data_IF_223516483848
#
_entry.id   IF_223516483848
#
_cell.length_a   1.000
_cell.length_b   1.000
_cell.length_c   1.000
_cell.angle_alpha   90.00
_cell.angle_beta   90.00
_cell.angle_gamma   90.00
#
_symmetry.space_group_name_H-M   'P 1'
#
loop_
_entity.id
_entity.type
_entity.pdbx_description
1 polymer ?
#
# COMPACT_ATOMS: atom_id res chain seq x y z
N UNK A 1 -42.86 -12.29 -19.15
CA UNK A 1 -42.73 -10.79 -18.17
C UNK A 1 -41.86 -10.83 -17.14
N UNK A 2 -40.81 -10.98 -17.05
CA UNK A 2 -39.63 -11.15 -15.87
C UNK A 2 -39.24 -9.76 -15.46
N UNK A 3 -39.57 -9.66 -14.36
CA UNK A 3 -39.31 -8.63 -13.51
C UNK A 3 -38.02 -8.00 -13.37
N UNK A 4 -37.65 -7.43 -14.21
CA UNK A 4 -36.26 -6.55 -13.73
C UNK A 4 -36.21 -6.41 -12.27
N UNK A 5 -35.56 -7.00 -11.72
CA UNK A 5 -34.99 -6.69 -10.08
C UNK A 5 -33.70 -5.52 -10.33
N UNK A 6 -34.27 -4.60 -10.34
CA UNK A 6 -33.41 -3.23 -10.72
C UNK A 6 -31.88 -3.41 -8.90
N UNK A 7 -30.78 -3.72 -9.61
CA UNK A 7 -29.83 -3.67 -8.49
C UNK A 7 -29.47 -2.46 -8.16
N UNK A 8 -29.70 -2.53 -6.57
CA UNK A 8 -29.50 -0.79 -5.88
C UNK A 8 -28.04 0.18 -6.42
N UNK A 9 -28.33 0.97 -6.83
CA UNK A 9 -27.14 1.73 -7.08
C UNK A 9 -25.60 1.65 -6.64
N UNK A 10 -25.18 1.18 -7.30
CA UNK A 10 -23.68 1.11 -6.67
C UNK A 10 -22.75 2.16 -6.06
N UNK A 11 -23.53 3.30 -6.12
CA UNK A 11 -22.68 4.53 -5.19
C UNK A 11 -22.52 4.29 -3.31
N UNK A 12 -23.48 3.34 -3.08
CA UNK A 12 -23.17 3.02 -1.64
C UNK A 12 -22.30 2.55 -1.17
N UNK A 13 -21.84 1.09 -1.34
CA UNK A 13 -20.74 0.39 -1.18
C UNK A 13 -19.57 1.02 -1.59
N UNK A 14 -19.49 1.93 -2.58
CA UNK A 14 -18.23 2.22 -2.79
C UNK A 14 -17.56 3.59 -1.33
N UNK A 15 -18.48 4.18 -1.22
CA UNK A 15 -18.51 5.38 -0.20
C UNK A 15 -18.63 4.61 1.04
N UNK A 16 -18.69 3.43 1.35
CA UNK A 16 -19.16 2.98 2.70
C UNK A 16 -17.38 2.21 2.69
N UNK A 17 -16.96 1.56 2.04
CA UNK A 17 -15.84 1.10 1.22
C UNK A 17 -14.53 2.28 1.87
N UNK A 18 -14.79 3.56 0.75
CA UNK A 18 -14.07 5.03 1.35
C UNK A 18 -13.83 5.46 3.02
N UNK A 19 -15.40 5.56 3.26
CA UNK A 19 -15.17 5.54 4.77
C UNK A 19 -14.10 4.99 6.10
N UNK A 20 -14.86 3.55 5.48
CA UNK A 20 -14.03 2.72 6.29
C UNK A 20 -12.35 2.34 6.26
N UNK A 21 -11.71 2.78 4.76
CA UNK A 21 -10.34 3.23 4.83
C UNK A 21 -10.54 4.18 5.26
N UNK A 22 -10.57 5.80 5.36
CA UNK A 22 -10.33 6.52 5.89
C UNK A 22 -10.25 6.26 7.38
N UNK A 23 -11.48 5.96 7.79
CA UNK A 23 -11.45 5.45 9.44
C UNK A 23 -10.00 4.51 9.69
N UNK A 24 -9.66 3.66 9.43
CA UNK A 24 -8.55 3.27 9.76
C UNK A 24 -7.48 3.49 9.56
N UNK A 25 -7.42 4.24 8.13
CA UNK A 25 -6.21 4.77 8.23
C UNK A 25 -5.93 5.88 9.22
N UNK A 26 -6.80 6.68 9.40
CA UNK A 26 -6.83 7.65 10.34
C UNK A 26 -5.72 7.36 11.98
N UNK A 27 -6.59 6.59 12.15
CA UNK A 27 -5.67 5.46 13.04
C UNK A 27 -4.29 4.87 12.68
N UNK A 28 -4.29 4.27 11.77
CA UNK A 28 -2.63 4.17 11.48
C UNK A 28 -1.59 5.06 11.44
N UNK A 29 -2.76 6.07 11.31
CA UNK A 29 -1.51 7.77 10.48
C UNK A 29 -0.44 7.83 11.99
N UNK A 30 -1.86 8.55 13.01
CA UNK A 30 -1.55 8.61 14.66
C UNK A 30 -0.52 7.30 15.09
N UNK A 31 -0.63 6.34 14.57
CA UNK A 31 0.22 5.29 15.74
C UNK A 31 1.16 5.05 15.10
N UNK A 32 0.96 5.17 13.86
CA UNK A 32 2.82 5.49 13.10
C UNK A 32 3.72 5.98 13.59
N UNK A 33 3.28 7.42 13.62
CA UNK A 33 3.89 8.45 14.00
C UNK A 33 4.44 8.40 15.43
N UNK A 34 3.91 8.06 16.34
CA UNK A 34 4.32 7.80 17.44
C UNK A 34 4.97 6.29 18.50
N UNK A 35 4.34 5.57 17.78
CA UNK A 35 4.50 4.27 18.32
C UNK A 35 5.71 3.65 18.20
N UNK A 36 7.06 4.19 17.74
CA UNK A 36 8.58 4.06 18.00
C UNK A 36 8.85 3.90 19.05
N UNK A 37 8.37 5.94 19.48
CA UNK A 37 8.51 6.09 21.00
C UNK A 37 7.90 5.70 22.07
N UNK A 38 6.79 5.35 21.69
CA UNK A 38 5.97 4.70 22.95
C UNK A 38 6.81 3.23 22.93
N UNK A 39 7.48 2.87 21.93
CA UNK A 39 8.02 1.23 22.09
C UNK A 39 9.28 1.55 22.71
N UNK A 40 9.93 2.40 22.82
CA UNK A 40 11.54 3.05 23.05
C UNK A 40 11.53 3.38 24.75
N UNK A 41 10.39 4.28 24.93
CA UNK A 41 10.12 5.31 26.37
C UNK A 41 9.40 4.91 27.01
N UNK A 42 8.26 4.04 26.65
CA UNK A 42 7.18 3.66 27.44
C UNK A 42 7.20 1.97 27.44
N UNK A 43 7.50 1.48 26.45
CA UNK A 43 7.79 -0.44 26.56
C UNK A 43 9.14 -0.57 26.78
N UNK A 44 10.04 0.07 26.97
CA UNK A 44 11.56 -0.21 27.16
C UNK A 44 11.96 -0.87 26.34
N UNK A 45 11.86 -1.22 25.05
CA UNK A 45 12.27 -1.49 24.23
C UNK A 45 13.37 -1.03 23.60
N UNK A 46 14.77 -1.53 23.38
CA UNK A 46 15.47 -0.76 22.27
C UNK A 46 15.48 -0.62 21.07
N UNK A 47 16.13 0.16 20.20
CA UNK A 47 15.38 0.58 18.56
C UNK A 47 15.83 -0.42 17.95
N UNK A 48 17.09 -1.27 17.89
CA UNK A 48 17.40 -2.62 17.42
C UNK A 48 16.13 -3.91 17.60
N UNK A 49 15.40 -3.70 18.81
CA UNK A 49 14.50 -4.82 19.14
C UNK A 49 12.87 -4.26 18.51
N UNK A 50 12.85 -2.84 18.19
CA UNK A 50 11.51 -2.25 17.69
C UNK A 50 11.88 -2.38 16.26
N UNK A 51 12.88 -2.24 15.81
CA UNK A 51 13.21 -2.61 14.46
C UNK A 51 12.70 -3.99 13.84
N UNK A 52 13.76 -4.87 14.54
CA UNK A 52 13.43 -6.45 14.17
C UNK A 52 12.03 -6.99 14.35
N UNK A 53 11.29 -6.58 15.71
CA UNK A 53 9.60 -6.74 15.95
C UNK A 53 8.98 -6.28 14.21
N UNK A 54 9.15 -5.33 14.17
CA UNK A 54 8.62 -4.72 13.21
C UNK A 54 8.65 -5.19 12.24
N UNK A 55 9.91 -5.52 11.13
CA UNK A 55 10.06 -6.63 10.55
C UNK A 55 9.88 -7.86 10.20
N UNK A 56 9.74 -8.47 11.46
CA UNK A 56 9.18 -9.57 11.27
C UNK A 56 7.62 -9.22 11.58
N UNK A 57 6.99 -8.82 11.84
CA UNK A 57 6.05 -8.62 11.78
C UNK A 57 5.23 -8.43 10.47
N UNK A 58 6.00 -7.51 9.29
CA UNK A 58 5.51 -7.45 8.24
C UNK A 58 6.17 -8.30 6.95
N UNK A 59 7.19 -9.16 7.72
CA UNK A 59 7.44 -10.52 6.62
C UNK A 59 6.49 -11.50 7.25
N UNK A 60 6.16 -11.88 8.20
CA UNK A 60 4.92 -12.84 8.49
C UNK A 60 3.73 -12.48 8.16
N UNK A 61 3.19 -11.14 7.84
CA UNK A 61 2.41 -10.55 7.10
C UNK A 61 2.06 -10.41 5.72
N UNK A 62 3.29 -10.32 5.25
CA UNK A 62 3.48 -10.50 3.68
C UNK A 62 2.70 -12.18 3.40
N UNK A 63 2.93 -13.15 4.19
CA UNK A 63 2.73 -14.52 3.73
C UNK A 63 1.01 -14.51 4.07
N UNK A 64 1.02 -13.84 5.21
CA UNK A 64 -0.64 -14.09 5.56
C UNK A 64 -1.00 -13.80 4.89
N UNK A 65 -1.29 -12.53 4.15
CA UNK A 65 -2.48 -12.54 3.22
C UNK A 65 -2.86 -13.15 2.08
N UNK A 66 -2.42 -14.12 1.48
CA UNK A 66 -3.07 -15.39 0.59
C UNK A 66 -4.35 -16.46 1.50
N UNK A 67 -2.95 -17.05 2.71
CA UNK A 67 -4.76 -17.44 2.93
C UNK A 67 -5.45 -17.02 4.04
N UNK A 68 -5.04 -15.80 4.03
CA UNK A 68 -6.68 -15.11 4.72
C UNK A 68 -7.42 -14.19 3.63
N UNK A 69 -6.92 -14.41 2.74
CA UNK A 69 -7.94 -13.72 1.23
C UNK A 69 -8.61 -15.44 0.80
N UNK A 70 -8.20 -16.40 0.68
CA UNK A 70 -8.61 -17.68 0.30
C UNK A 70 -9.41 -17.51 1.86
N UNK A 71 -9.26 -17.14 3.24
CA UNK A 71 -10.05 -17.90 4.29
C UNK A 71 -11.76 -16.62 3.59
N UNK A 72 -11.51 -15.50 3.64
CA UNK A 72 -12.76 -14.55 2.76
C UNK A 72 -13.65 -15.06 1.70
N UNK A 73 -12.32 -15.86 0.81
CA UNK A 73 -13.21 -16.39 -0.38
C UNK A 73 -14.37 -17.45 -0.22
N UNK A 74 -13.87 -18.29 0.97
CA UNK A 74 -14.55 -19.34 1.54
C UNK A 74 -15.84 -18.71 2.54
N UNK A 75 -15.31 -18.14 3.64
CA UNK A 75 -16.42 -17.99 4.50
C UNK A 75 -17.47 -16.52 4.24
N UNK A 76 -16.66 -15.63 3.13
CA UNK A 76 -17.71 -14.55 2.73
C UNK A 76 -16.61 -13.68 3.36
N UNK A 77 -16.01 -12.47 2.29
CA UNK A 77 -15.59 -11.13 2.37
C UNK A 77 -15.97 -10.28 3.21
N UNK A 78 -17.31 -9.83 3.34
CA UNK A 78 -17.73 -9.30 4.68
C UNK A 78 -17.20 -9.33 6.32
N UNK A 79 -17.31 -11.19 6.50
CA UNK A 79 -17.37 -11.36 7.61
C UNK A 79 -15.88 -11.60 7.68
N UNK A 80 -15.11 -11.85 7.19
CA UNK A 80 -13.54 -12.07 7.07
C UNK A 80 -12.77 -10.26 7.34
N UNK A 81 -13.64 -9.72 6.19
CA UNK A 81 -12.97 -8.29 6.83
C UNK A 81 -13.41 -7.68 8.47
N UNK A 82 -14.29 -7.69 8.57
CA UNK A 82 -15.16 -7.29 10.28
C UNK A 82 -13.96 -7.92 11.22
N UNK A 83 -13.81 -9.33 11.23
CA UNK A 83 -13.30 -10.22 11.97
C UNK A 83 -11.67 -9.36 11.68
N UNK A 84 -11.26 -9.63 10.74
CA UNK A 84 -9.78 -8.96 10.79
C UNK A 84 -9.11 -7.23 11.15
N UNK A 85 -10.71 -6.21 10.79
CA UNK A 85 -10.31 -5.23 11.17
C UNK A 85 -10.57 -5.07 12.78
N UNK A 86 -11.50 -6.12 13.21
CA UNK A 86 -11.55 -5.80 14.94
C UNK A 86 -10.00 -6.42 15.50
N UNK A 87 -9.41 -7.44 15.18
CA UNK A 87 -8.17 -8.10 15.51
C UNK A 87 -7.10 -7.40 14.98
N UNK A 88 -6.87 -6.48 14.44
CA UNK A 88 -5.96 -5.21 14.07
C UNK A 88 -6.27 -4.53 15.40
N UNK A 89 -7.66 -4.01 15.58
CA UNK A 89 -7.77 -3.04 16.51
C UNK A 89 -7.11 -3.75 17.82
N UNK A 90 -7.40 -5.00 18.19
CA UNK A 90 -6.98 -6.01 19.47
C UNK A 90 -5.27 -5.87 19.51
N UNK A 91 -4.85 -5.87 18.26
CA UNK A 91 -3.31 -6.53 18.24
C UNK A 91 -2.48 -4.91 18.60
N UNK A 92 -3.56 -3.76 18.14
CA UNK A 92 -3.18 -2.42 19.11
C UNK A 92 -3.38 -2.23 20.14
N UNK A 93 -4.37 -3.02 20.91
CA UNK A 93 -4.56 -2.66 22.14
C UNK A 93 -3.42 -3.56 22.94
N UNK A 94 -3.31 -4.87 22.33
CA UNK A 94 -2.18 -5.39 22.79
C UNK A 94 -0.82 -5.15 22.74
N UNK A 95 0.04 -4.10 22.30
CA UNK A 95 1.21 -3.21 22.18
C UNK A 95 1.27 -2.76 23.89
N UNK A 96 -0.13 -2.17 24.44
CA UNK A 96 -0.53 -1.52 25.63
C UNK A 96 -0.01 -2.40 26.10
N UNK A 97 0.18 -3.29 26.40
CA UNK A 97 0.61 -4.61 27.74
C UNK A 97 1.74 -5.23 27.64
N UNK A 98 2.83 -5.10 26.09
CA UNK A 98 3.85 -5.45 26.01
C UNK A 98 5.09 -4.95 26.59
N UNK A 99 5.75 -5.88 27.16
CA UNK A 99 7.15 -4.90 28.13
C UNK A 99 8.10 -5.82 27.63
N UNK A 100 8.00 -6.94 27.19
CA UNK A 100 8.86 -7.68 26.32
C UNK A 100 9.17 -8.01 24.99
N UNK A 101 10.45 -8.30 24.88
CA UNK A 101 10.97 -8.33 23.03
C UNK A 101 10.24 -9.32 22.31
N UNK A 102 9.88 -10.57 23.07
CA UNK A 102 9.23 -12.20 22.53
C UNK A 102 7.75 -11.28 22.38
N UNK A 103 7.07 -10.53 23.03
CA UNK A 103 5.58 -10.39 23.33
C UNK A 103 5.91 -9.24 22.03
N UNK A 104 6.24 -8.15 21.83
CA UNK A 104 6.06 -7.33 20.94
C UNK A 104 6.28 -7.95 19.77
N UNK A 105 7.36 -8.81 19.37
CA UNK A 105 7.48 -9.80 18.33
C UNK A 105 6.02 -10.18 17.74
N UNK A 106 5.40 -11.03 18.47
CA UNK A 106 4.57 -11.51 18.77
C UNK A 106 3.22 -10.87 18.15
N UNK A 107 2.90 -10.11 19.29
CA UNK A 107 2.12 -8.90 18.82
C UNK A 107 2.20 -8.18 17.54
N UNK A 108 3.48 -7.67 17.00
CA UNK A 108 4.18 -7.36 15.66
C UNK A 108 3.54 -8.07 14.64
N UNK A 109 3.75 -9.49 14.48
CA UNK A 109 3.53 -10.66 13.44
C UNK A 109 2.03 -10.74 13.70
N UNK A 110 1.26 -10.87 14.69
CA UNK A 110 -0.53 -10.53 14.53
C UNK A 110 -1.20 -9.27 13.52
N UNK A 111 -0.39 -7.86 14.20
CA UNK A 111 -0.71 -7.20 13.55
C UNK A 111 -0.73 -7.09 12.09
N UNK A 112 0.57 -7.06 11.82
CA UNK A 112 0.93 -7.20 10.20
C UNK A 112 0.33 -8.14 9.10
N UNK A 113 -0.20 -9.44 10.19
CA UNK A 113 -0.99 -10.43 9.18
C UNK A 113 -2.16 -9.68 9.26
N UNK A 114 -2.76 -9.34 10.46
CA UNK A 114 -4.03 -8.91 10.49
C UNK A 114 -4.42 -7.81 9.50
N UNK A 115 -3.23 -6.65 8.95
CA UNK A 115 -3.05 -5.73 8.51
C UNK A 115 -3.70 -5.73 6.84
N UNK A 116 -2.47 -7.13 6.46
CA UNK A 116 -2.42 -7.24 5.22
C UNK A 116 -3.34 -8.36 4.39
N UNK A 117 -3.88 -9.50 5.31
CA UNK A 117 -5.18 -9.96 5.27
C UNK A 117 -6.12 -8.86 5.30
N UNK A 118 -6.64 -7.69 6.00
CA UNK A 118 -7.42 -7.13 5.83
C UNK A 118 -7.28 -6.45 4.65
N UNK A 119 -6.51 -5.61 3.78
CA UNK A 119 -5.72 -4.85 2.78
C UNK A 119 -6.16 -6.04 1.38
N UNK A 120 -6.01 -7.58 1.74
CA UNK A 120 -6.60 -8.40 0.56
C UNK A 120 -7.97 -8.97 0.48
N UNK A 121 -8.49 -8.66 1.44
CA UNK A 121 -10.39 -9.12 2.21
C UNK A 121 -10.75 -8.09 1.37
N UNK A 122 -10.53 -6.26 1.67
CA UNK A 122 -11.18 -5.39 1.42
C UNK A 122 -11.10 -5.28 -0.54
N UNK A 123 -10.40 -5.76 -0.93
CA UNK A 123 -9.81 -5.77 -2.30
C UNK A 123 -11.13 -7.05 -2.93
N UNK A 124 -10.91 -7.85 -2.54
CA UNK A 124 -11.99 -8.80 -2.82
C UNK A 124 -13.60 -8.58 -2.47
N UNK A 125 -13.97 -7.94 -1.47
CA UNK A 125 -14.91 -7.16 -1.43
C UNK A 125 -15.06 -5.86 -2.34
N UNK A 126 -14.23 -5.28 -2.87
CA UNK A 126 -14.26 -4.54 -3.71
C UNK A 126 -14.73 -5.27 -4.54
N UNK A 127 -13.91 -6.34 -5.33
CA UNK A 127 -14.59 -6.79 -6.49
C UNK A 127 -15.75 -7.88 -6.12
N UNK A 128 -15.95 -8.12 -5.72
CA UNK A 128 -17.54 -8.62 -5.66
C UNK A 128 -18.61 -7.65 -5.35
N UNK A 129 -18.90 -6.20 -5.20
CA UNK A 129 -19.54 -5.29 -4.60
C UNK A 129 -19.62 -4.51 -6.09
N UNK A 130 -18.38 -4.04 -6.97
CA UNK A 130 -18.44 -3.11 -7.72
C UNK A 130 -18.24 -3.63 -9.03
N UNK A 131 -18.90 -3.04 -9.90
CA UNK A 131 -18.55 -3.72 -11.67
C UNK A 131 -17.63 -2.97 -11.96
N UNK A 132 -17.31 -4.34 -12.85
CA UNK A 132 -15.70 -4.70 -13.54
C UNK A 132 -15.14 -3.06 -13.60
N UNK A 133 -15.99 -2.45 -14.85
CA UNK A 133 -15.26 -1.18 -15.24
C UNK A 133 -15.01 0.03 -14.33
N UNK A 134 -15.85 -0.08 -12.82
CA UNK A 134 -15.79 0.66 -11.72
C UNK A 134 -14.63 0.29 -10.96
N UNK A 135 -14.32 -0.93 -10.64
CA UNK A 135 -13.27 -1.21 -9.77
C UNK A 135 -12.09 -0.43 -8.90
N UNK A 136 -11.12 0.35 -10.16
CA UNK A 136 -10.14 0.32 -10.33
C UNK A 136 -10.13 2.30 -10.03
N UNK A 137 -11.62 2.73 -10.26
CA UNK A 137 -12.05 3.55 -10.27
C UNK A 137 -12.04 4.44 -8.58
N UNK A 138 -13.27 2.73 -7.98
CA UNK A 138 -13.29 3.33 -6.46
C UNK A 138 -11.97 2.55 -6.10
N UNK A 139 -11.22 1.89 -6.39
CA UNK A 139 -9.67 1.92 -5.72
C UNK A 139 -9.21 3.16 -5.76
N UNK A 140 -9.05 4.38 -6.40
CA UNK A 140 -8.56 5.10 -6.27
C UNK A 140 -9.13 5.64 -5.34
N UNK A 141 -10.08 5.91 -5.30
CA UNK A 141 -11.26 6.93 -4.11
C UNK A 141 -10.37 6.25 -2.60
N UNK A 142 -10.47 4.92 -2.38
CA UNK A 142 -10.36 4.39 -1.45
C UNK A 142 -8.69 4.60 -1.16
N UNK A 143 -7.94 4.70 -1.87
CA UNK A 143 -6.07 5.16 -2.09
C UNK A 143 -6.50 6.69 -1.60
N UNK A 144 -7.24 7.43 -1.98
CA UNK A 144 -6.79 9.14 -2.00
C UNK A 144 -7.33 9.16 -0.44
N UNK A 145 -8.30 8.66 -0.34
CA UNK A 145 -8.94 8.25 1.67
C UNK A 145 -8.38 8.11 2.01
N UNK A 146 -7.35 7.05 2.21
CA UNK A 146 -6.50 6.25 3.29
C UNK A 146 -5.44 7.32 3.28
N UNK A 147 -4.26 8.05 1.89
CA UNK A 147 -3.83 9.12 2.02
C UNK A 147 -3.88 10.28 3.14
N UNK A 148 -5.36 10.91 2.71
CA UNK A 148 -5.94 11.57 3.53
C UNK A 148 -6.20 11.41 5.02
N UNK A 149 -6.46 10.06 5.31
CA UNK A 149 -6.58 9.43 6.81
C UNK A 149 -4.92 9.45 7.60
N UNK A 150 -4.16 8.68 6.72
CA UNK A 150 -2.75 9.12 7.14
C UNK A 150 -2.27 10.22 7.32
N UNK A 151 -2.45 11.54 6.77
CA UNK A 151 -2.15 12.60 7.10
C UNK A 151 -2.42 13.24 7.71
N UNK A 152 -3.63 13.44 8.06
CA UNK A 152 -4.82 13.93 9.25
C UNK A 152 -4.40 12.94 10.57
N UNK A 153 -4.42 11.69 10.67
CA UNK A 153 -3.41 10.79 11.55
C UNK A 153 -2.03 11.14 12.10
N UNK A 154 -1.22 10.98 11.01
CA UNK A 154 0.10 11.70 11.72
C UNK A 154 -0.07 13.09 12.31
N UNK A 155 -0.43 14.35 11.95
CA UNK A 155 -0.71 15.38 12.44
C UNK A 155 -1.55 15.37 14.08
N UNK A 156 -2.43 14.24 14.32
CA UNK A 156 -2.75 13.92 15.76
C UNK A 156 -2.09 13.08 16.24
N UNK A 157 -1.12 12.00 15.82
CA UNK A 157 -0.11 11.83 16.19
C UNK A 157 1.19 12.51 16.66
N UNK A 158 1.49 13.82 15.66
CA UNK A 158 2.79 14.76 16.15
C UNK A 158 2.38 15.75 17.39
N UNK A 159 1.15 15.78 17.22
CA UNK A 159 0.27 16.38 18.89
C UNK A 159 0.79 15.61 20.58
N UNK A 160 0.52 14.46 20.22
CA UNK A 160 0.81 13.48 20.68
C UNK A 160 2.44 13.31 21.49
N UNK A 161 3.04 13.40 20.19
CA UNK A 161 4.88 13.78 20.47
C UNK A 161 4.77 15.17 21.02
N UNK A 162 4.28 15.92 20.59
CA UNK A 162 4.58 17.15 21.01
C UNK A 162 4.34 17.09 23.07
N UNK A 163 3.10 16.83 23.52
CA UNK A 163 2.52 16.34 24.82
C UNK A 163 3.60 15.51 25.13
N UNK A 164 4.17 14.37 24.54
CA UNK A 164 5.51 13.80 25.30
C UNK A 164 5.43 12.95 26.47
N UNK A 165 3.99 12.69 26.61
CA UNK A 165 3.08 11.75 27.70
C UNK A 165 2.80 10.65 27.99
N UNK A 166 2.96 9.87 29.16
CA UNK A 166 2.47 8.52 28.64
C UNK A 166 0.76 8.41 28.28
N UNK A 167 -0.21 9.20 28.61
CA UNK A 167 -1.38 9.29 28.74
C UNK A 167 -1.70 9.61 27.27
N UNK A 168 -1.28 10.41 26.16
CA UNK A 168 -0.94 10.90 24.94
C UNK A 168 -0.82 10.17 23.98
N UNK A 169 -0.07 8.70 24.45
CA UNK A 169 0.12 7.57 23.53
C UNK A 169 -0.51 7.05 23.39
N UNK A 170 -0.96 6.72 24.76
CA UNK A 170 -1.92 5.55 25.50
C UNK A 170 -3.70 6.15 24.58
N UNK A 171 -3.97 7.69 24.85
CA UNK A 171 -4.98 7.56 24.21
C UNK A 171 -4.61 7.58 22.32
N UNK A 172 -3.90 7.60 21.74
CA UNK A 172 -3.50 7.48 20.02
C UNK A 172 -3.64 5.84 20.12
N UNK A 173 -3.20 5.02 20.98
CA UNK A 173 -3.39 3.54 20.80
C UNK A 173 -5.06 3.18 20.83
N UNK A 174 -5.47 3.49 21.60
CA UNK A 174 -7.04 3.70 22.19
C UNK A 174 -7.82 4.10 20.68
N UNK A 175 -7.54 5.50 20.06
CA UNK A 175 -8.23 5.97 19.21
C UNK A 175 -7.55 5.12 18.21
N UNK A 176 -7.09 4.54 17.88
CA UNK A 176 -6.91 3.64 16.69
C UNK A 176 -7.49 2.40 17.03
N UNK A 177 -7.62 1.86 17.59
CA UNK A 177 -8.17 0.51 18.07
C UNK A 177 -9.57 0.64 18.00
N UNK A 178 -10.43 1.97 18.31
CA UNK A 178 -11.55 2.65 18.18
C UNK A 178 -11.65 2.70 16.13
N UNK A 179 -11.12 3.26 16.32
CA UNK A 179 -10.81 3.39 14.59
C UNK A 179 -11.52 2.18 13.75
N UNK A 180 -10.47 1.22 14.07
CA UNK A 180 -10.73 -0.47 13.73
C UNK A 180 -11.83 -0.55 13.99
N UNK A 181 -12.43 -0.51 14.98
CA UNK A 181 -13.70 -0.86 15.09
C UNK A 181 -14.82 -0.31 14.72
N UNK A 182 -14.87 0.76 14.32
CA UNK A 182 -15.35 1.68 13.37
C UNK A 182 -15.27 1.11 11.95
N UNK A 183 -14.25 1.08 11.28
CA UNK A 183 -13.78 0.19 10.65
C UNK A 183 -14.52 -0.68 10.30
N UNK A 184 -14.91 -1.54 11.64
CA UNK A 184 -15.20 -3.51 10.96
C UNK A 184 -16.98 -3.00 11.13
N UNK A 185 -17.59 -1.72 11.90
CA UNK A 185 -19.07 -1.15 11.52
C UNK A 185 -19.38 -1.01 10.30
N UNK A 186 -18.73 0.22 9.78
CA UNK A 186 -19.06 0.51 8.98
C UNK A 186 -18.74 -0.64 7.75
N UNK A 187 -18.47 -1.82 7.42
CA UNK A 187 -17.89 -2.73 6.93
C UNK A 187 -19.33 -3.73 7.02
N UNK A 188 -19.55 -4.09 8.39
CA UNK A 188 -21.36 -4.86 8.45
C UNK A 188 -22.08 -4.20 8.11
N UNK A 189 -22.07 -3.08 7.20
CA UNK A 189 -23.39 -2.31 6.75
C UNK A 189 -23.27 -2.23 5.15
N UNK A 190 -22.21 -3.00 4.82
CA UNK A 190 -22.26 -3.42 3.16
C UNK A 190 -23.17 -4.65 3.36
N UNK A 191 -23.69 -4.87 2.17
CA UNK A 191 -24.35 -6.19 1.42
C UNK A 191 -23.27 -7.62 1.64
N UNK A 192 -23.94 -8.49 1.87
CA UNK A 192 -23.23 -9.80 1.94
C UNK A 192 -23.04 -9.89 0.55
N UNK A 193 -21.29 -10.12 0.07
CA UNK A 193 -20.80 -10.64 -0.92
C UNK A 193 -21.30 -12.20 -1.16
N UNK A 194 -21.47 -12.46 -2.34
CA UNK A 194 -21.89 -13.92 -2.66
C UNK A 194 -20.44 -14.69 -2.46
N UNK A 195 -20.44 -16.00 -1.35
CA UNK A 195 -19.84 -17.03 -1.13
C UNK A 195 -19.40 -17.61 -2.38
N UNK A 196 -18.04 -17.68 -2.59
CA UNK A 196 -17.40 -17.94 -3.64
C UNK A 196 -17.89 -19.44 -3.55
N UNK A 197 -18.46 -20.61 -4.15
CA UNK A 197 -19.07 -21.50 -4.69
C UNK A 197 -17.56 -22.35 -4.90
N UNK A 198 -16.91 -22.54 -4.35
CA UNK A 198 -15.55 -23.21 -4.80
C UNK A 198 -15.80 -24.67 -5.16
N UNK A 199 -15.14 -25.28 -6.33
CA UNK A 199 -15.58 -26.19 -6.84
C UNK A 199 -14.99 -27.41 -5.94
N UNK A 200 -16.10 -27.96 -5.20
CA UNK A 200 -15.05 -29.36 -5.08
C UNK A 200 -13.92 -29.75 -5.78
N UNK A 201 -12.35 -29.89 -5.56
CA UNK A 201 -11.96 -30.24 -5.48
C UNK A 201 -10.28 -29.24 -6.18
N UNK A 202 -10.79 -28.46 -6.00
CA UNK A 202 -9.76 -27.11 -6.74
C UNK A 202 -8.95 -27.03 -6.11
N UNK A 203 -7.46 -27.03 -6.50
CA UNK A 203 -5.86 -27.08 -6.17
C UNK A 203 -5.94 -26.44 -4.91
N UNK A 204 -5.44 -26.79 -3.84
CA UNK A 204 -5.22 -25.58 -2.61
C UNK A 204 -4.09 -24.55 -2.69
N UNK A 205 -3.96 -23.78 -3.00
CA UNK A 205 -3.24 -22.45 -3.60
C UNK A 205 -2.90 -22.27 -5.08
N UNK A 206 -3.89 -22.74 -5.83
CA UNK A 206 -3.77 -22.40 -6.91
C UNK A 206 -2.80 -21.01 -7.34
N UNK A 207 -3.02 -19.79 -6.84
CA UNK A 207 -2.14 -18.92 -7.09
C UNK A 207 -0.69 -19.38 -7.30
N UNK A 208 -0.65 -19.90 -6.72
CA UNK A 208 0.80 -20.32 -6.02
C UNK A 208 1.83 -21.09 -7.15
N UNK A 209 1.33 -21.55 -7.94
CA UNK A 209 1.07 -22.67 -9.50
C UNK A 209 0.90 -21.51 -10.65
N UNK A 210 0.38 -20.75 -10.44
CA UNK A 210 0.09 -19.46 -11.35
C UNK A 210 1.17 -18.66 -12.06
N UNK A 211 2.09 -19.67 -12.94
CA UNK A 211 3.49 -19.05 -13.09
C UNK A 211 3.06 -17.15 -13.79
N UNK A 212 2.24 -17.42 -14.72
CA UNK A 212 2.44 -15.92 -15.31
C UNK A 212 1.48 -15.26 -14.52
N UNK A 213 0.73 -14.99 -13.55
CA UNK A 213 0.49 -14.24 -12.32
C UNK A 213 1.48 -13.95 -11.44
N UNK A 214 2.09 -14.58 -11.40
CA UNK A 214 3.72 -14.55 -9.99
C UNK A 214 4.68 -13.69 -10.94
N UNK A 215 4.75 -13.58 -12.08
CA UNK A 215 5.83 -13.20 -13.08
C UNK A 215 4.61 -11.56 -13.15
N UNK A 216 3.76 -11.21 -13.65
CA UNK A 216 3.12 -9.88 -13.05
C UNK A 216 3.13 -9.21 -11.60
N UNK A 217 2.86 -10.50 -10.53
CA UNK A 217 2.74 -9.53 -9.18
C UNK A 217 4.87 -9.37 -9.07
N UNK A 218 5.74 -10.32 -9.34
CA UNK A 218 7.22 -9.85 -9.36
C UNK A 218 7.87 -8.76 -10.05
N UNK A 219 6.65 -8.39 -11.18
CA UNK A 219 7.12 -7.64 -11.88
C UNK A 219 6.59 -6.14 -11.26
N UNK A 220 5.31 -6.19 -10.59
CA UNK A 220 4.28 -5.29 -9.54
C UNK A 220 5.49 -4.97 -8.43
N UNK A 221 6.08 -5.67 -7.70
CA UNK A 221 6.69 -5.72 -6.99
C UNK A 221 8.14 -4.63 -7.13
N UNK A 222 8.51 -4.81 -7.92
CA UNK A 222 9.82 -4.15 -8.28
C UNK A 222 9.35 -2.94 -8.70
N UNK A 223 8.33 -2.41 -9.41
CA UNK A 223 7.45 -1.12 -9.36
C UNK A 223 7.55 -0.48 -8.33
N UNK A 224 7.02 -1.41 -7.20
CA UNK A 224 6.25 -1.05 -5.92
C UNK A 224 7.47 -0.41 -4.88
N UNK A 225 9.37 -0.83 -5.40
CA UNK A 225 9.99 -0.57 -4.61
C UNK A 225 10.00 1.39 -4.69
N UNK A 226 9.83 1.68 -5.68
CA UNK A 226 9.49 3.60 -5.56
C UNK A 226 8.79 3.79 -4.04
N UNK A 227 7.63 2.83 -4.05
CA UNK A 227 6.92 2.90 -2.50
C UNK A 227 8.85 3.78 -1.54
N UNK A 228 9.43 3.24 -0.85
CA UNK A 228 10.49 3.92 -0.01
C UNK A 228 10.89 4.92 -0.38
N UNK A 229 10.73 5.54 -1.97
CA UNK A 229 11.68 6.51 -2.67
C UNK A 229 11.92 7.56 -1.69
N UNK A 230 10.31 8.18 -1.52
CA UNK A 230 10.18 9.39 -1.00
C UNK A 230 10.70 9.77 0.40
N UNK A 231 10.36 8.03 0.80
CA UNK A 231 10.65 7.97 2.71
C UNK A 231 11.97 7.85 3.10
N UNK A 232 13.24 7.24 2.60
CA UNK A 232 13.94 6.62 2.56
C UNK A 232 15.31 7.66 1.71
N UNK A 233 14.98 7.38 0.80
CA UNK A 233 16.36 7.71 -0.53
C UNK A 233 16.54 8.78 -0.75
N UNK A 234 15.33 9.70 -1.67
CA UNK A 234 15.29 11.02 -1.30
C UNK A 234 15.92 11.95 0.02
N UNK A 235 15.11 11.48 0.91
CA UNK A 235 15.71 12.37 2.41
C UNK A 235 17.86 12.16 2.34
N UNK A 236 17.92 11.05 2.25
CA UNK A 236 19.49 10.62 2.82
C UNK A 236 19.83 11.39 1.02
N UNK A 237 19.64 11.42 0.00
CA UNK A 237 20.28 11.98 -1.28
C UNK A 237 20.23 13.54 -1.18
N UNK A 238 18.94 13.80 -0.40
CA UNK A 238 19.51 15.29 -0.57
C UNK A 238 19.96 15.97 0.59
N UNK A 239 20.39 15.29 1.72
CA UNK A 239 21.29 15.39 2.81
C UNK A 239 22.51 15.47 2.33
N UNK A 240 23.32 14.14 1.80
CA UNK A 240 24.46 13.92 1.25
C UNK A 240 25.20 14.26 0.20
N UNK A 241 23.96 14.56 -0.81
CA UNK A 241 24.24 14.89 -2.43
C UNK A 241 24.22 15.92 -2.85
N UNK A 242 23.36 16.47 -2.09
CA UNK A 242 22.69 17.86 -2.75
C UNK A 242 22.98 19.25 -2.12
N UNK A 243 22.56 20.77 -2.82
CA UNK A 243 23.24 21.91 -2.39
C UNK A 243 21.73 22.63 -1.57
N UNK A 244 20.18 21.03 -2.35
CA UNK A 244 18.78 21.93 -1.01
C UNK A 244 18.98 21.91 0.45
N UNK A 245 17.86 22.68 0.74
CA UNK A 245 17.74 22.96 2.03
C UNK A 245 17.47 21.97 2.81
N UNK A 246 17.04 20.99 4.13
CA UNK A 246 16.80 20.13 4.58
C UNK A 246 15.19 20.18 4.64
N UNK A 247 14.83 21.52 4.59
CA UNK A 247 13.03 21.15 4.40
C UNK A 247 12.35 21.07 3.44
N UNK A 248 13.63 20.90 2.26
CA UNK A 248 13.10 20.70 1.27
C UNK A 248 12.18 18.71 1.04
N UNK A 249 12.84 18.13 2.06
CA UNK A 249 12.07 16.46 2.08
C UNK A 249 10.37 16.72 2.74
N UNK A 250 10.17 17.99 3.51
CA UNK A 250 8.94 18.07 3.70
C UNK A 250 7.84 18.80 2.41
N UNK A 251 8.89 19.60 2.12
CA UNK A 251 7.91 20.50 0.53
C UNK A 251 7.58 18.91 -0.19
N UNK A 252 8.52 18.32 -0.83
CA UNK A 252 8.27 17.16 -1.53
C UNK A 252 7.51 15.87 -1.01
N UNK A 253 7.08 15.95 0.23
CA UNK A 253 6.15 15.22 0.64
C UNK A 253 4.52 15.44 0.64
N UNK A 254 4.38 16.88 0.94
CA UNK A 254 3.30 17.86 0.52
C UNK A 254 2.76 17.69 -0.59
N UNK A 255 3.70 17.90 -1.46
CA UNK A 255 3.45 17.95 -3.20
C UNK A 255 2.96 16.28 -3.43
N UNK A 256 3.81 15.55 -3.42
CA UNK A 256 3.02 14.42 -3.74
C UNK A 256 2.03 13.85 -2.87
N UNK A 257 1.95 14.50 -1.66
CA UNK A 257 0.35 14.25 -1.26
C UNK A 257 -0.77 14.65 -2.15
N UNK A 258 -0.27 15.89 -1.68
CA UNK A 258 -1.39 17.12 -2.98
C UNK A 258 -2.12 16.44 -4.10
N UNK A 259 -0.79 16.12 -4.96
CA UNK A 259 -0.59 15.54 -6.26
C UNK A 259 -1.42 14.05 -6.64
N UNK A 260 -1.41 13.63 -5.58
CA UNK A 260 -2.13 11.93 -5.57
C UNK A 260 -3.44 12.38 -5.60
N UNK A 261 -3.99 13.02 -4.21
CA UNK A 261 -4.95 12.98 -3.30
C UNK A 261 -5.98 14.30 -5.20
N UNK A 262 -5.43 15.02 -5.54
CA UNK A 262 -6.13 15.68 -6.99
C UNK A 262 -6.15 14.61 -7.76
N UNK A 263 -5.65 14.37 -8.36
CA UNK A 263 -4.91 13.49 -9.75
C UNK A 263 -4.89 11.70 -9.87
N UNK A 264 -5.38 10.94 -8.51
CA UNK A 264 -5.27 9.78 -8.57
C UNK A 264 -6.78 9.28 -8.78
N UNK A 265 -7.62 9.81 -8.45
CA UNK A 265 -9.11 9.37 -9.52
C UNK A 265 -9.00 9.55 -10.55
N UNK A 266 -8.34 10.91 -11.23
CA UNK A 266 -8.81 11.05 -12.91
C UNK A 266 -7.97 9.95 -13.18
N UNK A 267 -6.96 9.87 -12.98
CA UNK A 267 -5.80 9.02 -13.91
C UNK A 267 -6.44 7.64 -13.65
N UNK A 268 -7.08 7.11 -12.96
CA UNK A 268 -7.48 5.71 -12.74
C UNK A 268 -8.71 5.91 -13.11
N UNK A 269 -9.51 7.21 -13.93
CA UNK A 269 -10.56 6.50 -14.53
C UNK A 269 -10.34 6.57 -16.24
N UNK A 270 -9.22 6.98 -16.25
CA UNK A 270 -8.91 6.86 -17.95
C UNK A 270 -8.80 5.06 -18.41
N UNK A 271 -8.66 4.32 -17.50
CA UNK A 271 -8.50 3.20 -17.71
C UNK A 271 -10.21 2.33 -18.43
N UNK A 272 -9.43 1.79 -19.09
CA UNK A 272 -10.71 1.06 -20.26
C UNK A 272 -10.51 -0.67 -20.36
N UNK A 273 -9.60 -0.97 -20.40
CA UNK A 273 -9.34 -2.19 -21.04
C UNK A 273 -7.77 -2.96 -20.02
N UNK A 274 -7.87 -3.80 -20.03
CA UNK A 274 -6.53 -4.52 -20.06
C UNK A 274 -5.04 -4.37 -20.79
N UNK A 275 -5.36 -3.86 -22.01
CA UNK A 275 -4.24 -3.49 -22.61
C UNK A 275 -3.90 -1.96 -22.22
N UNK A 276 -4.87 -1.83 -21.99
CA UNK A 276 -4.86 -0.11 -21.44
C UNK A 276 -4.11 0.42 -20.13
N UNK A 277 -4.49 -0.92 -19.54
CA UNK A 277 -3.88 -0.77 -18.07
C UNK A 277 -2.12 -1.14 -18.44
N UNK A 278 -2.05 -2.17 -19.18
CA UNK A 278 -0.50 -2.56 -19.64
C UNK A 278 -0.05 -1.62 -20.20
N UNK A 279 -0.17 -1.06 -20.95
CA UNK A 279 0.40 0.12 -21.63
C UNK A 279 0.62 1.13 -20.64
N UNK A 280 0.08 1.74 -19.91
CA UNK A 280 -0.08 2.90 -18.65
C UNK A 280 1.44 2.29 -17.59
N UNK A 281 1.06 0.45 -17.41
CA UNK A 281 2.12 0.29 -16.63
C UNK A 281 3.72 0.69 -16.92
N UNK A 282 3.58 0.09 -18.56
CA UNK A 282 4.72 0.45 -19.35
C UNK A 282 5.14 1.88 -19.30
N UNK A 283 4.37 2.63 -19.42
CA UNK A 283 4.82 4.89 -19.17
C UNK A 283 4.95 4.68 -18.22
N UNK A 284 4.48 4.09 -17.08
CA UNK A 284 5.11 4.42 -15.62
C UNK A 284 6.51 4.13 -15.68
N UNK A 285 7.14 3.09 -16.08
CA UNK A 285 8.43 2.35 -15.73
C UNK A 285 9.25 3.58 -16.96
N UNK A 286 8.84 4.08 -17.82
CA UNK A 286 9.88 4.95 -18.18
C UNK A 286 9.87 6.39 -17.73
N UNK A 287 8.71 7.05 -17.02
CA UNK A 287 8.25 8.03 -16.57
C UNK A 287 9.16 8.16 -14.75
N UNK A 288 9.01 6.55 -14.70
CA UNK A 288 9.99 6.22 -13.00
C UNK A 288 11.24 6.34 -13.36
N UNK A 289 11.68 6.16 -14.39
CA UNK A 289 12.80 6.55 -15.22
C UNK A 289 13.50 7.97 -15.22
N UNK A 290 12.67 8.66 -15.93
CA UNK A 290 12.90 9.62 -16.28
C UNK A 290 13.01 10.57 -14.83
N UNK A 291 12.13 9.82 -13.94
CA UNK A 291 11.99 10.71 -12.32
C UNK A 291 13.64 10.45 -11.83
N UNK A 292 14.06 9.74 -12.11
CA UNK A 292 15.10 8.80 -11.47
C UNK A 292 16.67 9.50 -11.97
N UNK A 293 16.45 9.86 -13.18
CA UNK A 293 17.71 10.60 -14.00
C UNK A 293 17.36 12.43 -13.28
N UNK A 294 16.63 12.82 -13.17
CA UNK A 294 16.39 14.12 -12.57
C UNK A 294 16.62 14.28 -11.06
N UNK A 295 16.36 12.47 -10.29
CA UNK A 295 17.13 12.79 -8.74
C UNK A 295 18.46 13.10 -9.21
N UNK A 296 19.23 12.16 -9.83
CA UNK A 296 20.26 12.11 -10.16
C UNK A 296 21.36 13.38 -10.53
N UNK A 297 20.22 13.98 -11.28
CA UNK A 297 20.93 14.99 -11.65
C UNK A 297 21.01 16.50 -10.74
N UNK A 298 19.83 16.22 -9.60
CA UNK A 298 20.07 17.02 -8.62
C UNK A 298 21.19 16.97 -7.95
N UNK A 299 22.79 16.02 -8.03
CA UNK A 299 23.87 16.38 -7.09
C UNK A 299 24.89 17.23 -7.86
N UNK A 300 24.15 17.63 -9.45
CA UNK A 300 24.88 18.15 -10.51
C UNK A 300 24.72 19.97 -9.97
N UNK A 301 23.59 20.26 -9.04
CA UNK A 301 23.04 21.66 -8.91
C UNK A 301 24.19 22.50 -7.89
N UNK A 302 25.08 23.53 -8.31
CA UNK A 302 25.63 24.02 -7.57
C UNK A 302 25.21 25.20 -6.96
N UNK A 303 24.03 25.73 -6.78
CA UNK A 303 22.99 26.35 -6.10
C UNK A 303 21.99 25.51 -5.35
N UNK A 304 21.60 25.75 -4.26
CA UNK A 304 20.31 25.72 -2.89
C UNK A 304 19.01 25.71 -4.08
N UNK A 305 18.80 26.72 -4.60
CA UNK A 305 17.73 27.19 -5.71
C UNK A 305 17.54 26.05 -7.06
N UNK A 306 18.56 25.82 -7.74
CA UNK A 306 18.85 24.78 -8.69
C UNK A 306 18.34 23.35 -8.44
N UNK A 307 19.15 23.34 -7.25
CA UNK A 307 19.27 22.31 -6.90
C UNK A 307 17.42 21.46 -6.30
N UNK A 308 16.81 22.25 -5.67
CA UNK A 308 15.33 22.45 -5.05
C UNK A 308 14.51 22.21 -6.66
N UNK A 309 14.74 22.89 -7.37
CA UNK A 309 14.50 23.18 -8.29
C UNK A 309 14.08 21.75 -9.37
N UNK A 310 15.45 21.40 -9.85
CA UNK A 310 15.67 20.12 -9.56
C UNK A 310 15.19 18.74 -8.96
N UNK A 311 15.16 18.95 -8.26
CA UNK A 311 14.00 18.01 -6.74
C UNK A 311 12.57 17.88 -6.90
N UNK A 312 12.00 19.05 -7.11
CA UNK A 312 10.57 19.07 -7.28
C UNK A 312 10.10 18.92 -8.70
N UNK A 313 11.36 18.73 -9.86
CA UNK A 313 10.82 18.00 -11.14
C UNK A 313 10.43 16.97 -10.60
N UNK A 314 11.25 16.82 -10.29
CA UNK A 314 11.74 15.02 -9.99
C UNK A 314 10.76 14.43 -9.51
N UNK A 315 10.80 14.89 -8.48
CA UNK A 315 8.93 14.78 -7.53
C UNK A 315 7.90 14.73 -8.40
N UNK A 316 7.54 15.66 -9.36
CA UNK A 316 6.41 15.49 -9.91
C UNK A 316 6.48 14.48 -11.00
N UNK A 317 7.50 14.75 -11.80
CA UNK A 317 7.55 13.42 -12.45
C UNK A 317 7.29 12.33 -11.89
N UNK A 318 8.28 11.49 -10.71
CA UNK A 318 7.70 10.41 -10.09
C UNK A 318 6.54 10.00 -9.60
N UNK A 319 5.98 11.37 -8.91
CA UNK A 319 4.18 11.19 -8.44
C UNK A 319 3.79 10.76 -9.79
N UNK A 320 3.90 11.65 -10.61
CA UNK A 320 3.00 10.66 -12.30
C UNK A 320 3.00 9.43 -12.78
N UNK A 321 4.70 9.17 -12.32
CA UNK A 321 4.97 7.45 -12.39
C UNK A 321 4.11 6.27 -11.47
N UNK A 322 4.07 7.03 -10.55
CA UNK A 322 3.59 6.11 -9.35
C UNK A 322 1.83 6.28 -9.80
N UNK A 323 1.23 7.29 -10.38
CA UNK A 323 -0.14 7.19 -10.60
C UNK A 323 -0.33 6.34 -11.52
N UNK A 324 0.34 6.52 -12.71
CA UNK A 324 0.24 5.98 -13.59
C UNK A 324 0.26 4.11 -13.66
N UNK A 325 2.00 3.91 -12.35
CA UNK A 325 1.57 2.28 -12.13
C UNK A 325 0.89 1.97 -10.98
N UNK A 326 0.31 2.46 -10.19
CA UNK A 326 -0.58 2.12 -9.30
C UNK A 326 -2.17 1.82 -9.83
N UNK A 327 -2.75 3.11 -10.86
CA UNK A 327 -4.22 2.49 -11.61
C UNK A 327 -4.43 1.35 -12.60
N UNK A 328 -2.60 1.64 -13.27
CA UNK A 328 -2.59 0.24 -14.11
C UNK A 328 -2.54 -1.43 -13.39
N UNK A 329 -1.81 -1.09 -12.32
CA UNK A 329 -1.42 -2.49 -11.57
C UNK A 329 -2.81 -2.67 -10.20
N UNK A 330 -3.72 -2.18 -10.59
CA UNK A 330 -5.07 -2.85 -9.82
C UNK A 330 -5.74 -3.00 -10.75
N UNK A 331 -5.88 -2.52 -12.12
CA UNK A 331 -6.93 -3.09 -12.95
C UNK A 331 -6.12 -4.55 -13.71
N UNK A 332 -4.92 -4.53 -14.06
CA UNK A 332 -3.99 -5.94 -14.26
C UNK A 332 -4.81 -6.81 -13.04
N UNK A 333 -4.23 -6.30 -11.18
CA UNK A 333 -4.77 -7.13 -10.41
C UNK A 333 -6.15 -7.92 -10.19
N UNK A 334 -7.07 -6.91 -10.42
CA UNK A 334 -8.23 -7.38 -10.92
C UNK A 334 -8.98 -8.47 -12.27
N UNK A 335 -8.16 -7.70 -12.94
CA UNK A 335 -8.24 -8.26 -14.31
C UNK A 335 -8.23 -9.85 -14.70
N UNK A 336 -7.03 -10.18 -14.09
CA UNK A 336 -6.52 -11.42 -14.16
C UNK A 336 -6.52 -12.27 -12.95
N UNK A 337 -7.55 -11.74 -12.19
CA UNK A 337 -8.00 -12.46 -10.74
C UNK A 337 -8.95 -13.60 -11.15
N UNK A 338 -9.06 -14.63 -11.28
CA UNK A 338 -10.15 -15.53 -10.85
C UNK A 338 -11.42 -14.88 -9.71
N UNK A 339 -12.98 -14.72 -10.62
CA UNK A 339 -13.82 -14.22 -10.15
C UNK A 339 -14.46 -14.60 -9.04
N UNK A 340 -14.18 -16.24 -8.81
CA UNK A 340 -14.27 -17.28 -7.39
C UNK A 340 -13.22 -17.26 -6.37
N UNK A 341 -11.13 -16.66 -6.84
CA UNK A 341 -10.72 -16.65 -5.99
C UNK A 341 -9.78 -15.45 -5.77
N UNK A 342 -11.06 -13.87 -5.96
CA UNK A 342 -10.60 -12.96 -5.55
C UNK A 342 -9.44 -12.20 -4.45
N UNK A 343 -9.72 -13.11 -3.04
CA UNK A 343 -9.04 -12.45 -2.24
C UNK A 343 -7.71 -13.46 -1.94
N UNK A 344 -7.68 -14.74 -2.63
CA UNK A 344 -6.25 -15.14 -2.90
C UNK A 344 -5.43 -14.65 -3.78
N UNK A 345 -5.74 -14.67 -5.02
CA UNK A 345 -5.14 -13.58 -5.69
C UNK A 345 -5.06 -12.03 -5.55
N UNK A 346 -5.09 -11.46 -4.82
CA UNK A 346 -5.36 -10.13 -3.99
C UNK A 346 -4.42 -10.17 -3.12
N UNK A 347 -4.64 -11.22 -2.25
CA UNK A 347 -3.84 -11.87 -1.27
C UNK A 347 -2.49 -11.70 -1.72
N UNK A 348 -2.06 -12.53 -3.01
CA UNK A 348 -0.81 -12.97 -3.62
C UNK A 348 0.01 -11.52 -4.03
N UNK A 349 -1.04 -10.66 -4.74
CA UNK A 349 -0.58 -9.47 -5.62
C UNK A 349 0.05 -8.16 -4.55
N UNK A 350 -1.05 -8.00 -3.34
CA UNK A 350 -0.32 -7.17 -2.63
C UNK A 350 1.18 -7.88 -1.49
N UNK A 351 1.72 -8.88 -1.78
CA UNK A 351 2.83 -9.30 -0.93
C UNK A 351 4.02 -8.25 -1.65
N UNK A 352 3.51 -8.23 -2.80
CA UNK A 352 4.37 -7.02 -3.45
C UNK A 352 4.46 -5.78 -2.70
N UNK A 353 4.56 -5.35 -1.81
CA UNK A 353 3.77 -4.00 -1.02
C UNK A 353 4.17 -4.46 0.24
N UNK A 354 4.39 -5.45 0.69
CA UNK A 354 5.13 -6.01 1.98
C UNK A 354 6.65 -6.31 1.97
N UNK A 355 6.75 -6.88 0.75
CA UNK A 355 8.02 -6.94 -0.07
C UNK A 355 8.49 -5.79 -0.17
N UNK A 356 8.38 -4.70 -0.84
CA UNK A 356 8.92 -3.39 -1.08
C UNK A 356 9.55 -2.81 0.31
N UNK A 357 8.11 -2.98 1.13
CA UNK A 357 8.54 -1.89 2.63
C UNK A 357 9.65 -2.76 3.66
N UNK A 358 9.62 -3.83 3.34
CA UNK A 358 10.43 -4.66 4.15
C UNK A 358 11.98 -4.79 3.48
N UNK A 359 12.23 -4.72 2.29
CA UNK A 359 13.89 -4.40 1.25
C UNK A 359 13.87 -3.23 0.64
N UNK A 360 12.53 -2.83 0.68
CA UNK A 360 12.62 -1.31 -0.21
C UNK A 360 13.89 -0.21 0.57
N UNK A 361 13.72 0.00 1.56
CA UNK A 361 14.86 0.98 2.61
C UNK A 361 16.06 0.40 2.45
N UNK A 362 16.79 -0.98 2.74
CA UNK A 362 17.88 -1.38 2.64
C UNK A 362 18.52 -1.06 1.40
N UNK A 363 17.95 -1.63 0.44
CA UNK A 363 18.13 -2.20 -0.70
C UNK A 363 18.49 -0.48 -1.57
N UNK A 364 17.61 0.52 -1.43
CA UNK A 364 17.82 2.17 -2.11
C UNK A 364 18.58 2.71 -1.01
N UNK A 365 18.89 2.71 0.00
CA UNK A 365 20.13 3.31 0.95
C UNK A 365 21.28 2.61 0.15
N UNK A 366 21.71 1.60 -0.08
CA UNK A 366 23.18 0.84 -0.64
C UNK A 366 22.69 1.17 -1.99
N UNK A 367 21.58 0.75 -2.91
CA UNK A 367 21.87 0.98 -4.06
C UNK A 367 21.98 2.59 -5.08
N UNK A 368 21.28 3.12 -4.23
CA UNK A 368 21.04 4.94 -4.76
C UNK A 368 22.06 5.34 -3.81
N UNK A 369 21.81 5.47 -2.79
CA UNK A 369 22.99 6.33 -1.65
C UNK A 369 24.49 6.44 -1.80
N UNK A 370 24.52 4.64 -1.49
CA UNK A 370 26.04 3.92 -1.55
C UNK A 370 26.63 4.09 -3.14
N UNK A 371 25.75 3.73 -4.19
CA UNK A 371 25.93 4.05 -5.54
C UNK A 371 25.67 5.46 -6.61
N UNK A 372 25.71 6.33 -5.74
CA UNK A 372 25.28 7.86 -6.26
C UNK A 372 24.81 7.90 -7.33
N UNK A 373 25.06 8.72 -8.30
CA UNK A 373 24.23 8.88 -9.84
C UNK A 373 24.18 7.87 -10.82
N UNK A 374 25.06 6.61 -10.04
CA UNK A 374 24.75 5.39 -11.19
C UNK A 374 24.00 4.29 -10.52
N UNK A 375 23.71 4.17 -9.25
CA UNK A 375 22.97 3.52 -8.60
C UNK A 375 21.10 4.28 -8.90
N UNK A 376 20.80 5.50 -8.86
CA UNK A 376 20.02 5.98 -9.83
C UNK A 376 19.08 5.75 -11.34
N UNK A 377 20.52 6.02 -12.03
CA UNK A 377 20.20 5.34 -13.51
C UNK A 377 20.08 3.66 -13.33
N UNK A 378 21.07 2.64 -12.58
CA UNK A 378 20.45 1.23 -12.20
C UNK A 378 18.96 1.20 -11.82
N UNK A 379 18.51 2.05 -11.24
CA UNK A 379 17.18 1.73 -10.71
C UNK A 379 16.09 2.14 -11.23
N UNK A 380 16.56 3.02 -12.03
CA UNK A 380 15.72 4.04 -13.05
C UNK A 380 15.85 2.98 -14.47
N UNK A 381 16.63 2.21 -14.65
CA UNK A 381 16.74 1.14 -15.69
C UNK A 381 15.76 0.03 -15.40
N UNK A 382 16.14 -0.06 -14.20
CA UNK A 382 15.05 -1.76 -13.36
C UNK A 382 13.86 -1.06 -13.45
N UNK A 383 12.88 -0.18 -13.62
CA UNK A 383 11.91 0.23 -13.13
C UNK A 383 11.46 -0.14 -14.72
N UNK A 384 12.16 1.28 -16.03
CA UNK A 384 11.96 0.95 -17.23
C UNK A 384 11.69 -0.49 -17.99
N UNK A 385 12.88 -1.67 -17.60
CA UNK A 385 12.81 -2.88 -17.53
C UNK A 385 11.69 -3.74 -17.15
N UNK A 386 11.06 -3.48 -16.04
CA UNK A 386 9.57 -3.94 -15.52
C UNK A 386 8.79 -3.38 -15.95
N UNK A 387 8.43 -2.42 -16.21
CA UNK A 387 7.17 -1.69 -17.36
C UNK A 387 7.27 -2.35 -18.26
N UNK A 388 8.27 -2.43 -18.98
CA UNK A 388 8.28 -3.13 -20.28
C UNK A 388 7.81 -4.46 -20.38
N UNK A 389 8.50 -5.03 -19.54
CA UNK A 389 8.07 -6.28 -19.40
C UNK A 389 6.91 -6.80 -19.26
N UNK A 390 6.10 -5.97 -18.46
CA UNK A 390 4.45 -6.18 -18.11
C UNK A 390 3.99 -6.46 -18.99
N UNK A 391 3.65 -5.71 -20.40
CA UNK A 391 3.42 -6.35 -21.39
C UNK A 391 3.18 -7.30 -21.72
N UNK A 392 4.28 -8.23 -22.48
CA UNK A 392 3.92 -9.97 -22.65
C UNK A 392 3.86 -10.44 -21.37
N UNK A 393 4.18 -10.06 -20.27
CA UNK A 393 3.72 -10.68 -18.77
C UNK A 393 2.00 -11.04 -18.76
N UNK A 394 1.50 -9.47 -19.25
CA UNK A 394 -0.18 -9.78 -18.61
C UNK A 394 -0.63 -10.10 -20.29
N UNK A 395 -0.38 -10.35 -21.16
CA UNK A 395 -0.47 -11.02 -22.37
C UNK A 395 -0.05 -12.36 -21.90
N UNK A 396 0.79 -13.35 -21.98
CA UNK A 396 0.80 -14.34 -21.63
C UNK A 396 -0.16 -14.70 -20.06
N UNK A 397 -0.69 -13.93 -19.26
CA UNK A 397 -1.53 -14.78 -18.04
C UNK A 397 -3.05 -14.24 -18.50
N UNK A 398 -2.88 -13.39 -19.54
CA UNK A 398 -4.47 -13.53 -20.36
C UNK A 398 -4.72 -14.53 -21.23
N UNK A 399 -3.93 -15.25 -21.71
CA UNK A 399 -4.03 -16.13 -22.72
C UNK A 399 -4.04 -17.48 -21.69
N UNK A 400 -3.77 -18.15 -20.59
CA UNK A 400 -3.59 -19.64 -20.05
C UNK A 400 -5.59 -19.29 -19.18
N UNK A 401 -5.82 -18.13 -18.96
CA UNK A 401 -7.37 -17.81 -18.46
C UNK A 401 -8.51 -18.09 -19.89
#
# INVERSE_FOLDING_TARGET
MTALLERPKTRRPGRLLAAAQLAGSLGDGAFLTCSALFFTRIAGLTPAQVGLGLTLGWAVGSVAGVPLGRLADRHGARGAAMLLALATGTSILAFLVVRSPVLFVLAACLYGSCQTGLAAVRQALLAALADPERRTRIRAHLQSAGNAGLAVGAGLGGLALSADTASAYLTVFVLDAAAFAVTAALLHRLPAAPRSSGRPGAPKSAVLRDRPYALVTLLNAILLLRMPLLSVAIPLWIVDHTAAPGWTVSALFVLNTIVVVVLQVRVAGRLSSLGSASRMVRRSGVVLLASCVAFALSALGTSPAVAFAVLVAGALVQVLGELLQSAGSWEIGFALAPADKQGEYQGFFGTGTSVARAVGPVLLSTVVVGGGIAGWLVLGAVFAGAGWAMGPAVRWAAATR
#
